data_IF_573595079473
#
_entry.id   IF_573595079473
#
_cell.length_a   1.000
_cell.length_b   1.000
_cell.length_c   1.000
_cell.angle_alpha   90.00
_cell.angle_beta   90.00
_cell.angle_gamma   90.00
#
_symmetry.space_group_name_H-M   'P 1'
#
loop_
_entity.id
_entity.type
_entity.pdbx_description
1 polymer ?
#
# COMPACT_ATOMS: atom_id res chain seq x y z
N UNK A 1 -76.17 4.73 1.72
CA UNK A 1 -75.46 3.52 0.78
C UNK A 1 -75.42 4.63 -0.81
N UNK A 2 -74.42 5.40 -0.95
CA UNK A 2 -73.13 5.32 -1.26
C UNK A 2 -72.77 4.99 -2.48
N UNK A 3 -72.27 5.44 -2.88
CA UNK A 3 -71.45 5.66 -4.84
C UNK A 3 -72.16 6.53 -5.42
N UNK A 4 -71.31 7.38 -5.82
CA UNK A 4 -69.43 7.81 -6.10
C UNK A 4 -69.54 9.29 -7.02
N UNK A 5 -68.12 9.38 -6.65
CA UNK A 5 -67.11 9.56 -7.53
C UNK A 5 -67.20 11.28 -7.91
N UNK A 6 -66.58 11.71 -7.16
CA UNK A 6 -65.50 13.34 -7.45
C UNK A 6 -65.22 12.92 -8.91
N UNK A 7 -65.26 13.75 -10.07
CA UNK A 7 -65.04 13.87 -11.67
C UNK A 7 -64.82 15.40 -12.13
N UNK A 8 -63.71 16.20 -11.08
CA UNK A 8 -63.71 17.23 -11.26
C UNK A 8 -62.17 17.71 -10.66
N UNK A 9 -61.44 16.62 -10.70
CA UNK A 9 -59.67 17.36 -10.52
C UNK A 9 -59.25 16.36 -11.86
N UNK A 10 -59.41 15.80 -12.75
CA UNK A 10 -58.53 15.31 -13.23
C UNK A 10 -57.69 15.99 -14.19
N UNK A 11 -56.78 16.71 -14.41
CA UNK A 11 -55.92 17.56 -14.73
C UNK A 11 -54.37 18.10 -14.09
N UNK A 12 -54.30 17.61 -13.41
CA UNK A 12 -52.83 17.94 -12.76
C UNK A 12 -52.26 16.63 -11.49
N UNK A 13 -52.64 15.22 -12.15
CA UNK A 13 -52.28 14.18 -11.65
C UNK A 13 -51.45 13.22 -12.66
N UNK A 14 -50.16 13.62 -13.30
CA UNK A 14 -49.53 12.38 -14.18
C UNK A 14 -48.43 12.96 -13.63
N UNK A 15 -47.53 12.85 -12.65
CA UNK A 15 -46.08 12.67 -12.19
C UNK A 15 -46.01 11.92 -10.68
N UNK A 16 -46.31 11.32 -10.40
CA UNK A 16 -46.56 10.04 -8.65
C UNK A 16 -46.63 9.19 -9.16
N UNK A 17 -46.31 8.50 -9.83
CA UNK A 17 -45.84 6.73 -10.03
C UNK A 17 -44.93 6.71 -9.15
N UNK A 18 -45.18 5.90 -8.50
CA UNK A 18 -44.29 5.50 -6.95
C UNK A 18 -42.81 4.56 -7.69
N UNK A 19 -41.84 5.22 -7.54
CA UNK A 19 -41.07 4.78 -8.11
C UNK A 19 -39.94 4.25 -7.54
N UNK A 20 -40.63 2.59 -7.57
CA UNK A 20 -39.91 1.39 -7.68
C UNK A 20 -37.79 1.91 -8.15
N UNK A 21 -37.02 2.44 -6.80
CA UNK A 21 -35.90 2.86 -7.37
C UNK A 21 -35.11 1.95 -8.08
N UNK A 22 -35.13 2.23 -9.17
CA UNK A 22 -34.14 0.91 -9.92
C UNK A 22 -32.35 1.15 -10.06
N UNK A 23 -31.90 0.74 -9.53
CA UNK A 23 -29.98 0.42 -9.42
C UNK A 23 -29.78 1.47 -10.82
N UNK A 24 -28.39 2.07 -10.45
CA UNK A 24 -28.27 2.79 -11.63
C UNK A 24 -27.71 2.24 -12.78
N UNK A 25 -27.57 1.08 -12.84
CA UNK A 25 -27.44 -0.02 -13.99
C UNK A 25 -28.13 -0.29 -14.93
N UNK A 26 -28.33 0.49 -16.46
CA UNK A 26 -29.28 0.95 -17.84
C UNK A 26 -28.55 -0.11 -18.84
N UNK A 27 -29.01 -0.51 -19.14
CA UNK A 27 -28.96 -1.57 -20.58
C UNK A 27 -28.85 -1.02 -21.68
N UNK A 28 -28.10 -0.58 -22.28
CA UNK A 28 -27.76 -0.05 -24.05
C UNK A 28 -26.77 -1.21 -24.65
N UNK A 29 -26.59 -0.64 -26.11
CA UNK A 29 -26.60 -2.00 -27.15
C UNK A 29 -24.77 -2.62 -26.76
N UNK A 30 -24.19 -2.01 -25.66
CA UNK A 30 -23.06 -1.82 -25.49
C UNK A 30 -22.32 -1.73 -23.89
N UNK A 31 -23.48 -2.43 -22.98
CA UNK A 31 -23.87 -1.90 -21.69
C UNK A 31 -23.19 -3.18 -21.00
N UNK A 32 -22.58 -3.00 -19.38
CA UNK A 32 -22.64 -3.83 -18.14
C UNK A 32 -24.09 -4.55 -17.87
N UNK A 33 -23.45 -6.42 -18.26
CA UNK A 33 -24.78 -6.85 -17.36
C UNK A 33 -25.13 -6.36 -16.20
N UNK A 34 -26.45 -6.16 -15.97
CA UNK A 34 -27.74 -5.78 -15.13
C UNK A 34 -28.50 -6.46 -14.32
N UNK A 35 -28.80 -6.79 -12.64
CA UNK A 35 -29.75 -7.79 -12.41
C UNK A 35 -30.61 -7.07 -12.47
N UNK A 36 -32.10 -7.88 -12.51
CA UNK A 36 -33.66 -7.85 -12.78
C UNK A 36 -33.87 -6.34 -11.95
N UNK A 37 -33.16 -5.98 -11.17
CA UNK A 37 -33.67 -4.67 -10.23
C UNK A 37 -32.39 -4.01 -10.57
N UNK A 38 -32.08 -3.54 -11.69
CA UNK A 38 -31.34 -2.14 -12.25
C UNK A 38 -30.04 -2.10 -11.55
N UNK A 39 -28.70 -2.97 -10.80
CA UNK A 39 -27.81 -3.49 -10.23
C UNK A 39 -27.31 -4.19 -11.13
N UNK A 40 -25.67 -3.37 -11.13
CA UNK A 40 -24.73 -4.32 -12.07
C UNK A 40 -24.45 -5.35 -11.10
N UNK A 41 -24.55 -6.50 -12.24
CA UNK A 41 -23.54 -7.82 -11.89
C UNK A 41 -22.20 -8.08 -11.04
N UNK A 42 -22.30 -8.58 -10.25
CA UNK A 42 -20.76 -8.33 -9.86
C UNK A 42 -19.78 -8.97 -10.96
N UNK A 43 -19.92 -9.81 -11.55
CA UNK A 43 -19.01 -10.68 -12.13
C UNK A 43 -19.28 -10.03 -13.61
N UNK A 44 -18.42 -9.36 -14.68
CA UNK A 44 -18.97 -8.92 -15.87
C UNK A 44 -17.90 -9.77 -16.45
N UNK A 45 -18.24 -9.80 -18.17
CA UNK A 45 -17.54 -10.71 -19.05
C UNK A 45 -17.91 -10.11 -20.35
N UNK A 46 -16.74 -9.53 -21.09
CA UNK A 46 -16.93 -9.84 -22.66
C UNK A 46 -16.40 -10.70 -23.14
N UNK A 47 -16.63 -10.28 -24.47
CA UNK A 47 -15.55 -11.46 -25.76
C UNK A 47 -14.17 -11.64 -25.32
N UNK A 48 -13.79 -10.69 -24.30
CA UNK A 48 -12.29 -10.76 -24.31
C UNK A 48 -11.77 -11.42 -22.95
N UNK A 49 -12.21 -10.93 -21.81
CA UNK A 49 -12.18 -11.07 -20.41
C UNK A 49 -13.29 -11.22 -19.49
N UNK A 50 -12.60 -11.67 -18.30
CA UNK A 50 -13.88 -11.16 -17.18
C UNK A 50 -13.09 -10.96 -16.17
N UNK A 51 -14.02 -9.92 -15.34
CA UNK A 51 -13.84 -8.87 -13.96
C UNK A 51 -14.61 -8.39 -13.19
N UNK A 52 -14.35 -8.27 -11.93
CA UNK A 52 -15.45 -8.10 -11.14
C UNK A 52 -15.91 -6.40 -11.11
N UNK A 53 -16.64 -6.10 -10.62
CA UNK A 53 -17.13 -4.52 -10.25
C UNK A 53 -17.97 -4.35 -9.36
N UNK A 54 -18.08 -3.42 -8.93
CA UNK A 54 -19.29 -2.83 -7.42
C UNK A 54 -20.27 -2.58 -8.09
N UNK A 55 -21.32 -3.51 -7.06
CA UNK A 55 -22.56 -3.84 -7.48
C UNK A 55 -23.67 -2.57 -7.92
N UNK A 56 -22.98 -1.65 -6.89
CA UNK A 56 -23.85 -0.54 -6.83
C UNK A 56 -23.65 0.47 -7.86
N UNK A 57 -22.30 0.62 -8.25
CA UNK A 57 -21.70 1.56 -8.77
C UNK A 57 -20.77 1.05 -10.41
N UNK A 58 -20.72 -0.01 -10.73
CA UNK A 58 -20.16 -0.28 -11.65
C UNK A 58 -18.49 -0.15 -11.82
N UNK A 59 -18.44 0.34 -10.49
CA UNK A 59 -16.57 0.56 -10.43
C UNK A 59 -15.88 -1.23 -10.64
N UNK A 60 -15.02 -0.68 -11.66
CA UNK A 60 -14.35 -1.98 -12.25
C UNK A 60 -13.30 -2.12 -11.37
N UNK A 61 -12.96 -3.21 -10.76
CA UNK A 61 -11.76 -3.58 -10.16
C UNK A 61 -10.63 -4.31 -10.92
N UNK A 62 -9.91 -3.33 -11.25
CA UNK A 62 -8.60 -4.17 -12.29
C UNK A 62 -8.24 -4.81 -12.10
N UNK A 63 -7.40 -5.76 -10.94
CA UNK A 63 -6.49 -6.23 -10.96
C UNK A 63 -7.16 -7.65 -10.43
N UNK A 64 -8.38 -7.59 -10.88
CA UNK A 64 -9.36 -8.74 -11.11
C UNK A 64 -9.41 -9.68 -12.57
N UNK A 65 -9.35 -8.94 -13.42
CA UNK A 65 -9.14 -8.86 -14.84
C UNK A 65 -8.09 -10.28 -15.31
N UNK A 66 -9.22 -11.43 -15.72
CA UNK A 66 -8.24 -12.76 -15.79
C UNK A 66 -7.49 -12.60 -17.39
N UNK A 67 -7.91 -11.68 -18.59
CA UNK A 67 -7.43 -12.04 -19.24
C UNK A 67 -7.81 -12.83 -20.71
N UNK A 68 -8.94 -13.59 -19.77
CA UNK A 68 -9.43 -14.98 -20.60
C UNK A 68 -10.74 -14.56 -20.65
N UNK A 69 -12.05 -14.59 -21.43
CA UNK A 69 -13.62 -14.61 -21.53
C UNK A 69 -14.27 -15.79 -20.83
N UNK A 70 -13.04 -16.91 -21.12
CA UNK A 70 -13.49 -18.48 -20.38
C UNK A 70 -13.14 -18.88 -18.77
N UNK A 71 -12.51 -17.74 -17.97
CA UNK A 71 -11.65 -17.28 -16.99
C UNK A 71 -12.91 -16.33 -15.86
N UNK A 72 -13.56 -17.35 -14.96
CA UNK A 72 -14.23 -16.33 -14.15
C UNK A 72 -13.19 -15.64 -12.77
N UNK A 73 -13.12 -14.44 -12.77
CA UNK A 73 -12.38 -14.16 -11.41
C UNK A 73 -13.12 -14.52 -10.31
N UNK A 74 -12.26 -14.62 -9.35
CA UNK A 74 -12.47 -14.55 -7.73
C UNK A 74 -12.37 -13.27 -7.10
N UNK A 75 -13.79 -12.75 -7.03
CA UNK A 75 -13.75 -11.11 -6.08
C UNK A 75 -13.94 -11.47 -4.71
N UNK A 76 -13.52 -10.42 -4.11
CA UNK A 76 -13.15 -9.52 -3.05
C UNK A 76 -14.29 -9.84 -1.87
N UNK A 77 -14.64 -10.68 -0.89
CA UNK A 77 -15.01 -10.34 0.17
C UNK A 77 -16.39 -8.80 -0.05
N UNK A 78 -15.46 -8.07 -0.36
CA UNK A 78 -15.86 -6.43 -0.14
C UNK A 78 -17.15 -6.45 -1.47
N UNK A 79 -17.17 -6.55 -2.59
CA UNK A 79 -17.55 -7.29 -3.15
C UNK A 79 -19.05 -8.04 -3.23
N UNK A 80 -18.50 -9.15 -2.39
CA UNK A 80 -19.73 -9.97 -2.10
C UNK A 80 -20.28 -9.32 -1.22
N UNK A 81 -19.82 -8.60 -0.20
CA UNK A 81 -20.95 -8.03 0.94
C UNK A 81 -22.06 -6.61 0.04
N UNK A 82 -21.05 -6.16 -0.53
CA UNK A 82 -21.80 -4.97 -1.37
C UNK A 82 -23.04 -5.84 -2.77
N UNK A 83 -22.15 -7.17 -3.46
CA UNK A 83 -23.71 -7.69 -3.83
C UNK A 83 -25.00 -8.15 -3.31
N UNK A 84 -24.85 -8.34 -1.88
CA UNK A 84 -26.06 -9.10 -1.00
C UNK A 84 -26.97 -8.31 0.00
N UNK A 85 -26.16 -6.99 -0.40
CA UNK A 85 -26.86 -5.80 0.19
C UNK A 85 -28.28 -5.21 -1.34
N UNK A 86 -27.52 -5.36 -2.36
CA UNK A 86 -28.32 -5.11 -3.76
C UNK A 86 -28.93 -5.77 -4.54
N UNK A 87 -28.50 -7.43 -4.01
CA UNK A 87 -29.02 -8.29 -5.13
C UNK A 87 -30.89 -8.97 -4.68
N UNK A 88 -30.93 -8.75 -3.39
CA UNK A 88 -32.45 -8.74 -2.42
C UNK A 88 -33.24 -7.45 -3.09
N UNK A 89 -33.20 -6.65 -3.78
CA UNK A 89 -33.39 -5.44 -4.20
C UNK A 89 -33.85 -4.54 -2.93
N UNK A 90 -33.66 -4.60 -1.50
CA UNK A 90 -33.73 -3.67 -0.56
C UNK A 90 -33.34 -2.18 -0.71
N UNK A 91 -34.71 -1.84 -0.93
CA UNK A 91 -34.83 -0.50 -0.27
C UNK A 91 -33.76 -0.21 0.76
N UNK A 92 -32.72 0.43 0.55
CA UNK A 92 -31.86 0.67 1.81
C UNK A 92 -32.41 1.73 2.21
N UNK A 93 -32.69 1.44 3.51
CA UNK A 93 -33.39 2.85 4.51
C UNK A 93 -31.74 2.93 4.73
N UNK A 94 -32.67 5.20 4.44
CA UNK A 94 -31.60 5.74 4.39
C UNK A 94 -29.98 5.53 5.64
N UNK A 95 -30.63 4.41 6.52
CA UNK A 95 -29.73 4.37 7.55
C UNK A 95 -28.79 3.01 7.72
N UNK A 96 -28.84 2.47 6.50
CA UNK A 96 -27.91 0.90 6.18
C UNK A 96 -26.41 1.31 6.06
N UNK A 97 -25.39 0.27 6.39
CA UNK A 97 -24.43 0.90 6.03
C UNK A 97 -23.80 0.13 4.92
N UNK A 98 -23.33 0.56 4.18
CA UNK A 98 -22.61 -0.10 2.83
C UNK A 98 -21.39 0.44 2.71
N UNK A 99 -20.33 -1.11 2.45
CA UNK A 99 -18.57 -0.92 2.80
C UNK A 99 -18.78 0.53 1.47
N UNK A 100 -17.42 0.41 1.56
CA UNK A 100 -16.59 1.29 0.32
C UNK A 100 -15.33 -0.02 0.13
N UNK A 101 -15.59 -0.32 -1.06
CA UNK A 101 -14.32 -1.21 -2.00
C UNK A 101 -13.23 -0.32 -2.46
N UNK A 102 -12.15 -0.96 -2.66
CA UNK A 102 -10.88 -0.59 -3.46
C UNK A 102 -11.18 -0.93 -4.95
N UNK A 103 -10.80 0.57 -5.51
CA UNK A 103 -11.03 0.40 -7.60
C UNK A 103 -10.05 -0.38 -8.06
N UNK A 104 -9.34 -0.76 -7.26
CA UNK A 104 -7.88 -1.85 -7.91
C UNK A 104 -8.22 -3.36 -7.59
N UNK A 105 -8.09 -3.42 -6.16
CA UNK A 105 -7.86 -5.00 -5.85
C UNK A 105 -9.43 -5.33 -5.70
N UNK A 106 -10.34 -4.41 -5.16
CA UNK A 106 -11.53 -4.95 -4.56
C UNK A 106 -11.59 -5.11 -3.44
N UNK A 107 -10.82 -5.26 -2.55
CA UNK A 107 -10.43 -5.40 -1.12
C UNK A 107 -11.28 -4.23 -0.48
N UNK A 108 -11.64 -4.36 0.81
CA UNK A 108 -12.40 -2.71 1.70
C UNK A 108 -10.82 -2.22 1.61
N UNK A 109 -11.88 -0.58 1.55
CA UNK A 109 -10.88 0.57 1.80
C UNK A 109 -10.51 0.88 3.27
N UNK A 110 -9.32 0.91 3.90
CA UNK A 110 -9.11 0.75 5.48
C UNK A 110 -9.91 1.74 6.01
N UNK A 111 -10.36 2.75 5.85
CA UNK A 111 -11.35 3.83 6.28
C UNK A 111 -12.64 3.56 5.90
N UNK A 112 -13.91 2.97 6.71
CA UNK A 112 -15.01 2.88 6.77
C UNK A 112 -15.84 3.57 7.17
N UNK A 113 -16.71 4.33 7.03
CA UNK A 113 -17.90 5.14 7.25
C UNK A 113 -19.69 4.70 7.04
N UNK A 114 -20.22 5.08 8.17
CA UNK A 114 -21.33 5.37 8.19
C UNK A 114 -22.20 6.22 8.59
N UNK A 115 -22.84 6.87 7.04
CA UNK A 115 -23.37 7.79 6.85
C UNK A 115 -24.58 8.25 7.44
N UNK A 116 -25.27 7.75 8.12
CA UNK A 116 -26.63 8.06 8.79
C UNK A 116 -26.13 7.88 10.22
N UNK A 117 -25.33 7.54 10.90
CA UNK A 117 -24.50 7.66 12.36
C UNK A 117 -23.74 8.40 12.61
N UNK A 118 -22.98 8.90 11.40
CA UNK A 118 -22.18 9.95 11.22
C UNK A 118 -21.08 9.56 12.05
N UNK A 119 -20.28 8.07 11.46
CA UNK A 119 -19.42 7.70 12.37
C UNK A 119 -18.18 6.88 11.44
N UNK A 120 -16.80 6.53 11.53
CA UNK A 120 -16.26 6.15 10.59
C UNK A 120 -15.05 5.30 11.18
N UNK A 121 -14.82 4.41 10.77
CA UNK A 121 -14.23 3.41 11.88
C UNK A 121 -13.02 2.36 10.75
N UNK A 122 -11.51 1.98 10.99
CA UNK A 122 -10.69 1.26 10.78
C UNK A 122 -11.11 -0.18 10.69
N UNK A 123 -10.91 -0.84 9.42
CA UNK A 123 -11.57 -2.42 8.75
C UNK A 123 -10.01 -2.94 8.74
N UNK A 124 -9.76 -4.23 8.54
CA UNK A 124 -8.86 -5.48 7.86
C UNK A 124 -9.12 -5.06 6.35
N UNK A 125 -8.46 -4.83 5.45
CA UNK A 125 -8.75 -4.46 4.06
C UNK A 125 -8.97 -6.09 3.62
N UNK A 126 -8.59 -6.90 4.10
CA UNK A 126 -8.95 -8.35 3.49
C UNK A 126 -10.42 -8.81 3.96
N UNK A 127 -10.36 -9.07 5.12
CA UNK A 127 -11.33 -9.59 5.98
C UNK A 127 -13.02 -8.74 6.07
N UNK A 128 -12.47 -7.37 6.30
CA UNK A 128 -13.95 -6.31 6.23
C UNK A 128 -14.11 -6.27 7.51
N UNK A 129 -12.73 -7.30 8.45
CA UNK A 129 -13.87 -6.78 10.05
C UNK A 129 -12.90 -5.57 10.67
N UNK A 130 -14.13 -4.60 11.50
CA UNK A 130 -13.47 -3.57 12.39
C UNK A 130 -12.20 -3.65 13.37
N UNK A 131 -11.53 -3.02 13.39
CA UNK A 131 -10.28 -3.12 14.23
C UNK A 131 -11.33 -2.24 15.33
N UNK A 132 -11.17 -2.82 16.46
CA UNK A 132 -11.51 -2.54 17.44
C UNK A 132 -11.07 -1.60 18.30
N UNK A 133 -12.16 -0.40 18.90
CA UNK A 133 -11.58 1.07 19.53
C UNK A 133 -11.45 2.06 18.09
N UNK A 134 -11.22 1.80 16.72
CA UNK A 134 -10.86 2.79 15.57
C UNK A 134 -12.14 3.79 15.25
N UNK A 135 -13.61 3.17 15.84
CA UNK A 135 -14.37 4.00 15.67
C UNK A 135 -14.47 5.54 16.04
N UNK A 136 -15.40 6.46 15.37
CA UNK A 136 -14.86 7.78 15.69
C UNK A 136 -16.38 8.25 15.28
N UNK A 137 -16.32 9.28 15.72
CA UNK A 137 -17.81 10.64 15.52
C UNK A 137 -17.14 11.19 14.14
N UNK A 138 -18.03 11.17 12.95
CA UNK A 138 -17.63 11.71 12.27
C UNK A 138 -17.93 13.47 12.15
N UNK A 139 -18.71 14.05 13.10
CA UNK A 139 -19.42 15.19 13.62
C UNK A 139 -17.82 16.15 14.08
N UNK A 140 -16.87 15.35 15.08
CA UNK A 140 -15.55 15.98 15.49
C UNK A 140 -14.86 16.93 14.73
N UNK A 141 -14.83 16.47 13.36
CA UNK A 141 -13.75 16.51 12.54
C UNK A 141 -12.21 15.88 12.60
N UNK A 142 -12.60 14.88 13.66
CA UNK A 142 -11.46 13.81 14.04
C UNK A 142 -10.64 13.24 12.96
N UNK A 143 -9.73 13.14 12.13
CA UNK A 143 -8.67 12.34 11.17
C UNK A 143 -8.77 11.34 11.69
N UNK A 144 -9.61 9.84 11.44
CA UNK A 144 -9.08 8.75 11.14
C UNK A 144 -7.81 8.56 10.74
N UNK A 145 -6.96 8.12 11.17
CA UNK A 145 -5.22 7.60 11.27
C UNK A 145 -5.86 6.45 10.76
N UNK A 146 -6.07 5.56 10.12
CA UNK A 146 -5.94 4.02 9.56
C UNK A 146 -5.13 3.45 9.09
N UNK A 147 -3.35 3.44 9.67
CA UNK A 147 -2.93 2.88 9.20
C UNK A 147 -1.59 2.86 10.56
N UNK A 148 -0.52 1.33 10.88
CA UNK A 148 0.35 1.93 11.36
C UNK A 148 0.81 3.39 11.30
N UNK A 149 0.48 4.06 12.01
CA UNK A 149 0.77 6.11 11.70
C UNK A 149 1.92 6.10 12.00
N UNK A 150 2.71 6.46 11.46
CA UNK A 150 2.96 8.18 10.86
C UNK A 150 4.22 8.52 9.79
N UNK A 151 3.83 9.17 8.38
CA UNK A 151 4.56 10.20 8.12
C UNK A 151 5.02 10.36 6.50
N UNK A 152 5.13 11.12 6.04
CA UNK A 152 5.51 11.39 4.69
C UNK A 152 4.51 12.02 4.00
N UNK A 153 4.21 13.12 3.79
CA UNK A 153 3.64 14.40 3.36
C UNK A 153 2.70 13.82 2.66
N UNK A 154 1.03 14.54 2.83
CA UNK A 154 0.09 14.10 2.60
C UNK A 154 -0.52 12.29 3.22
N UNK A 155 0.01 11.78 3.60
CA UNK A 155 -0.11 10.51 4.67
C UNK A 155 -0.87 9.48 3.91
N UNK A 156 -0.48 9.67 2.32
CA UNK A 156 -0.89 8.63 1.38
C UNK A 156 0.09 7.30 1.44
N UNK A 157 0.35 6.51 1.38
CA UNK A 157 1.04 5.43 1.04
C UNK A 157 1.28 5.48 -0.47
N UNK A 158 2.15 5.74 -1.07
CA UNK A 158 2.77 5.77 -2.44
C UNK A 158 2.15 4.44 -3.15
N UNK A 159 1.43 4.51 -4.51
CA UNK A 159 0.47 4.35 -5.44
C UNK A 159 1.67 3.40 -5.99
N UNK A 160 2.58 3.53 -6.33
CA UNK A 160 3.91 2.93 -6.93
C UNK A 160 4.36 1.87 -5.78
N UNK A 161 4.26 2.11 -4.75
CA UNK A 161 4.69 0.32 -3.95
C UNK A 161 3.54 -0.94 -4.22
N UNK A 162 2.45 -0.77 -4.85
CA UNK A 162 1.58 -1.70 -4.89
C UNK A 162 2.68 -2.43 -6.16
N UNK A 163 3.28 -1.99 -6.60
CA UNK A 163 4.26 -2.41 -7.82
C UNK A 163 4.60 -3.84 -7.81
N UNK A 164 5.40 -4.62 -8.92
CA UNK A 164 5.84 -5.58 -8.05
C UNK A 164 7.27 -5.67 -7.76
N UNK A 165 7.21 -6.35 -6.49
CA UNK A 165 8.21 -6.38 -5.51
C UNK A 165 9.23 -7.19 -5.90
N UNK A 166 10.72 -6.68 -5.84
CA UNK A 166 11.68 -7.59 -5.90
C UNK A 166 12.06 -8.56 -4.74
N UNK A 167 12.43 -9.30 -4.16
CA UNK A 167 13.22 -10.41 -3.34
C UNK A 167 14.20 -9.99 -3.37
N UNK A 168 14.83 -9.78 -1.83
CA UNK A 168 15.93 -9.38 -1.34
C UNK A 168 16.70 -10.63 -1.12
N UNK A 169 17.40 -10.90 -2.06
CA UNK A 169 19.30 -11.62 -1.92
C UNK A 169 20.05 -11.53 -1.08
N UNK A 170 19.73 -12.08 0.47
CA UNK A 170 21.05 -12.15 1.44
C UNK A 170 21.88 -12.63 1.55
N UNK A 171 22.90 -11.95 1.73
CA UNK A 171 24.51 -12.77 1.86
C UNK A 171 24.58 -13.99 2.77
N UNK A 172 23.86 -14.07 3.64
CA UNK A 172 23.42 -15.50 4.86
C UNK A 172 22.06 -15.49 4.98
N UNK A 173 21.72 -16.81 5.04
CA UNK A 173 20.35 -17.26 5.12
C UNK A 173 19.93 -17.00 6.93
N UNK A 174 21.01 -16.34 7.55
CA UNK A 174 20.12 -16.25 8.90
C UNK A 174 19.79 -14.52 8.89
N UNK A 175 19.78 -13.97 8.10
CA UNK A 175 19.38 -13.28 7.68
C UNK A 175 17.75 -12.35 7.29
N UNK A 176 17.93 -13.85 6.76
CA UNK A 176 15.98 -13.79 6.05
C UNK A 176 15.43 -14.01 7.30
N UNK A 177 15.94 -14.62 8.95
CA UNK A 177 15.02 -14.55 9.74
C UNK A 177 14.63 -13.39 10.15
N UNK A 178 13.17 -13.72 10.93
CA UNK A 178 12.49 -12.20 11.90
C UNK A 178 13.26 -11.83 12.58
N UNK A 179 13.23 -10.52 13.53
CA UNK A 179 12.78 -9.88 14.71
C UNK A 179 13.11 -11.17 16.06
N UNK A 180 14.05 -11.38 16.61
CA UNK A 180 13.75 -12.44 18.03
C UNK A 180 14.22 -11.30 18.95
N UNK A 181 13.57 -11.27 20.18
CA UNK A 181 14.12 -10.76 21.48
C UNK A 181 14.78 -11.02 22.40
N UNK A 182 13.85 -12.71 21.78
CA UNK A 182 15.15 -13.78 23.29
C UNK A 182 13.92 -13.47 24.89
N UNK A 183 14.80 -13.59 25.30
CA UNK A 183 13.89 -14.25 26.69
C UNK A 183 15.04 -13.47 27.75
N UNK A 184 14.50 -12.71 28.76
CA UNK A 184 15.22 -12.24 30.03
C UNK A 184 15.94 -13.28 30.51
N UNK A 185 17.06 -13.16 31.40
CA UNK A 185 17.94 -14.42 32.19
C UNK A 185 18.51 -13.75 33.15
N UNK A 186 18.45 -14.69 34.08
CA UNK A 186 19.90 -14.45 35.44
C UNK A 186 21.20 -13.52 35.11
N UNK A 187 21.55 -12.48 35.24
CA UNK A 187 22.93 -11.76 34.96
C UNK A 187 23.22 -11.22 33.89
N UNK A 188 22.29 -10.96 32.75
CA UNK A 188 21.87 -9.90 31.38
C UNK A 188 21.40 -9.05 31.63
N UNK A 189 21.47 -7.99 31.02
CA UNK A 189 20.36 -6.72 30.77
C UNK A 189 20.11 -6.86 29.32
N UNK A 190 18.84 -6.59 29.62
CA UNK A 190 18.64 -5.99 28.22
C UNK A 190 19.67 -5.03 27.32
N UNK A 191 19.79 -4.93 25.74
CA UNK A 191 20.49 -4.50 25.12
C UNK A 191 19.63 -3.96 23.86
N UNK A 192 20.00 -3.36 23.15
CA UNK A 192 19.54 -2.67 21.62
C UNK A 192 20.92 -3.21 20.91
N UNK A 193 20.05 -3.77 19.89
CA UNK A 193 20.76 -4.60 19.21
C UNK A 193 19.89 -4.52 17.69
N UNK A 194 20.73 -4.84 16.32
CA UNK A 194 19.91 -4.30 15.03
C UNK A 194 19.67 -5.67 14.28
N UNK A 195 18.64 -5.94 13.40
CA UNK A 195 18.49 -7.18 12.92
C UNK A 195 18.39 -6.64 11.37
N UNK A 196 18.40 -7.76 10.16
CA UNK A 196 18.34 -6.82 8.97
C UNK A 196 16.75 -7.46 9.03
N UNK A 197 15.68 -6.43 8.05
CA UNK A 197 14.53 -6.38 7.53
C UNK A 197 14.94 -7.04 5.71
N UNK A 198 14.33 -7.89 5.57
CA UNK A 198 14.25 -8.17 3.82
C UNK A 198 12.91 -7.60 3.66
N UNK A 199 12.16 -6.74 4.29
CA UNK A 199 10.83 -6.11 3.08
C UNK A 199 11.58 -4.63 2.68
N UNK A 200 12.30 -4.18 3.64
CA UNK A 200 12.96 -2.92 3.64
C UNK A 200 14.39 -2.89 3.37
N UNK A 201 15.07 -4.50 3.29
CA UNK A 201 16.42 -4.25 2.63
C UNK A 201 17.49 -3.58 3.81
N UNK A 202 17.09 -3.75 5.08
CA UNK A 202 18.09 -2.33 5.85
C UNK A 202 17.94 -3.47 7.00
N UNK A 203 18.84 -3.00 7.99
CA UNK A 203 18.69 -2.86 9.02
C UNK A 203 18.31 -2.17 10.58
N UNK A 204 17.91 -2.79 11.19
CA UNK A 204 16.38 -1.84 12.01
C UNK A 204 16.89 -2.04 13.32
N UNK A 205 16.62 -1.57 14.50
CA UNK A 205 17.12 -1.34 16.07
C UNK A 205 15.73 -1.88 16.71
N UNK A 206 16.31 -2.81 17.68
CA UNK A 206 15.25 -3.75 18.37
C UNK A 206 15.99 -4.07 20.07
N UNK A 207 15.22 -3.86 21.09
CA UNK A 207 15.24 -4.33 22.29
C UNK A 207 15.68 -6.12 22.11
N UNK A 208 16.92 -6.39 22.28
CA UNK A 208 17.38 -8.19 22.70
C UNK A 208 17.41 -8.04 24.68
N UNK A 209 16.32 -9.07 25.07
CA UNK A 209 16.38 -9.41 26.40
C UNK A 209 17.47 -9.91 26.80
N UNK A 210 18.43 -10.74 26.50
CA UNK A 210 19.45 -11.02 26.76
C UNK A 210 20.20 -12.70 26.95
N UNK A 211 19.23 -14.00 26.79
CA UNK A 211 19.14 -14.71 26.41
C UNK A 211 18.30 -15.38 25.03
N UNK A 212 19.02 -16.54 24.08
CA UNK A 212 18.05 -16.73 22.92
C UNK A 212 18.19 -15.69 22.43
N UNK A 213 16.85 -16.27 21.53
CA UNK A 213 16.82 -15.49 20.00
C UNK A 213 17.56 -15.73 19.12
N UNK A 214 17.75 -15.30 17.80
CA UNK A 214 18.12 -15.99 16.50
C UNK A 214 19.47 -15.01 16.02
N UNK A 215 20.45 -15.43 14.94
CA UNK A 215 21.66 -14.96 14.98
C UNK A 215 20.97 -14.01 14.05
N UNK A 216 20.33 -13.02 13.52
CA UNK A 216 20.07 -12.00 13.13
C UNK A 216 19.81 -10.87 14.29
N UNK A 217 20.71 -11.09 14.50
CA UNK A 217 21.32 -9.75 15.65
C UNK A 217 22.90 -9.10 15.83
N UNK A 218 22.69 -8.15 15.86
CA UNK A 218 24.20 -7.47 15.55
C UNK A 218 24.00 -6.18 16.46
N UNK A 219 25.58 -6.38 16.76
CA UNK A 219 25.50 -4.99 17.80
C UNK A 219 25.75 -3.51 16.99
N UNK A 220 25.56 -3.44 15.84
CA UNK A 220 25.72 -2.38 15.33
C UNK A 220 25.08 -1.96 13.63
N UNK A 221 24.37 -1.32 13.44
CA UNK A 221 23.75 -0.97 12.24
C UNK A 221 24.99 -1.69 10.81
N UNK A 222 26.00 -0.82 11.25
CA UNK A 222 26.83 -1.21 10.31
C UNK A 222 27.56 -2.43 10.03
N UNK A 223 27.44 -2.90 11.36
CA UNK A 223 27.89 -4.75 11.43
C UNK A 223 26.71 -5.90 10.78
N UNK A 224 25.48 -5.65 10.54
CA UNK A 224 24.50 -5.54 10.12
C UNK A 224 24.42 -5.85 8.78
N UNK A 225 24.93 -4.26 8.36
CA UNK A 225 24.77 -3.79 6.91
C UNK A 225 25.77 -4.81 5.97
N UNK A 226 27.07 -5.00 7.05
CA UNK A 226 28.06 -5.26 6.13
C UNK A 226 28.24 -7.03 6.25
N UNK A 227 27.60 -7.45 7.18
CA UNK A 227 26.80 -9.13 6.91
C UNK A 227 25.70 -9.35 5.91
N UNK A 228 25.02 -8.53 6.28
CA UNK A 228 23.76 -9.03 5.42
C UNK A 228 23.86 -8.64 4.50
N UNK A 229 24.22 -7.30 3.81
CA UNK A 229 23.84 -6.19 2.30
C UNK A 229 24.82 -7.38 1.40
N UNK A 230 24.13 -7.19 0.40
CA UNK A 230 24.85 -7.88 -0.76
C UNK A 230 25.71 -6.49 -1.91
N UNK A 231 26.92 -6.55 -1.62
CA UNK A 231 27.96 -5.27 -2.27
C UNK A 231 27.16 -4.43 -3.54
N UNK A 232 26.28 -5.58 -4.70
CA UNK A 232 26.50 -5.18 -6.06
C UNK A 232 24.91 -4.96 -6.11
N UNK A 233 24.01 -4.77 -4.92
CA UNK A 233 22.66 -4.76 -4.50
C UNK A 233 21.90 -3.47 -4.90
N UNK A 234 22.10 -2.82 -5.80
CA UNK A 234 21.44 -1.81 -6.00
C UNK A 234 19.89 -1.64 -6.62
N UNK A 235 18.78 -1.41 -5.47
CA UNK A 235 17.19 -0.98 -6.10
C UNK A 235 16.92 0.37 -5.85
N UNK A 236 15.93 0.15 -6.01
CA UNK A 236 15.06 1.61 -5.92
C UNK A 236 13.96 1.19 -4.38
N UNK A 237 14.00 2.04 -3.96
CA UNK A 237 13.55 1.95 -2.28
C UNK A 237 12.00 1.49 -2.31
N UNK A 238 11.86 0.48 -1.20
CA UNK A 238 10.84 -0.52 -1.04
C UNK A 238 11.02 -1.56 -2.20
N UNK A 239 12.05 -1.91 -2.55
CA UNK A 239 12.38 -3.46 -3.59
C UNK A 239 11.62 -3.00 -4.33
N UNK A 240 10.89 -2.11 -5.07
CA UNK A 240 10.02 -1.81 -6.29
C UNK A 240 10.86 -1.93 -7.58
N UNK A 241 10.24 -2.30 -8.58
CA UNK A 241 11.33 -2.56 -10.28
C UNK A 241 11.01 -1.17 -10.52
N UNK A 242 12.52 -0.46 -11.21
CA UNK A 242 12.68 0.44 -11.99
C UNK A 242 12.35 0.27 -12.87
N UNK A 243 12.24 1.59 -13.68
CA UNK A 243 11.87 2.12 -14.88
C UNK A 243 12.76 1.86 -15.81
N UNK A 244 13.91 1.19 -15.85
CA UNK A 244 15.06 1.25 -16.91
C UNK A 244 16.16 1.63 -15.96
N UNK A 245 17.21 1.60 -16.57
CA UNK A 245 18.66 2.36 -16.49
C UNK A 245 19.05 3.60 -16.85
N UNK A 246 19.67 4.39 -16.12
CA UNK A 246 20.09 6.01 -16.17
C UNK A 246 21.17 6.04 -16.04
N UNK A 247 22.31 7.34 -16.30
CA UNK A 247 23.47 7.75 -15.85
C UNK A 247 24.55 7.18 -16.42
N UNK A 248 24.54 5.57 -16.55
CA UNK A 248 25.49 5.03 -17.26
C UNK A 248 25.86 5.67 -19.18
N UNK A 249 26.93 5.68 -19.17
CA UNK A 249 27.30 6.04 -20.82
C UNK A 249 27.25 4.64 -20.95
N UNK A 250 26.07 4.43 -21.43
CA UNK A 250 25.87 3.22 -22.63
C UNK A 250 26.48 3.15 -23.95
N UNK A 251 27.46 2.12 -23.17
CA UNK A 251 28.76 1.97 -24.61
C UNK A 251 28.08 0.89 -25.40
N UNK A 252 27.34 1.44 -26.78
CA UNK A 252 26.76 0.02 -27.55
C UNK A 252 27.91 -0.38 -28.10
N UNK A 253 29.07 -1.30 -28.08
CA UNK A 253 29.51 -2.21 -28.81
C UNK A 253 28.76 -2.58 -29.56
N UNK A 254 28.62 -2.21 -30.88
CA UNK A 254 27.87 -2.53 -32.05
C UNK A 254 29.19 -3.56 -32.54
N UNK A 255 28.79 -5.01 -32.29
CA UNK A 255 29.43 -5.96 -32.99
C UNK A 255 29.48 -5.69 -34.58
N UNK A 256 30.09 -6.14 -35.22
CA UNK A 256 32.38 -6.81 -34.78
C UNK A 256 32.72 -5.84 -36.03
N UNK A 257 34.26 -5.98 -36.05
CA UNK A 257 34.82 -6.70 -37.33
C UNK A 257 35.69 -7.98 -36.94
N UNK A 258 35.38 -8.85 -38.05
CA UNK A 258 36.18 -9.84 -37.54
C UNK A 258 37.01 -10.10 -38.40
N UNK A 259 37.82 -8.86 -38.05
CA UNK A 259 39.50 -8.98 -38.72
C UNK A 259 40.64 -7.88 -37.99
N UNK A 260 41.27 -8.94 -37.63
CA UNK A 260 42.68 -7.98 -36.61
C UNK A 260 42.57 -6.40 -37.06
N UNK A 261 42.38 -5.02 -36.38
CA UNK A 261 42.70 -4.23 -36.65
C UNK A 261 42.10 -3.08 -36.75
N UNK A 262 40.52 -3.15 -36.94
CA UNK A 262 39.87 -2.10 -36.84
C UNK A 262 38.59 -1.74 -35.49
N UNK A 263 39.68 -0.73 -35.46
CA UNK A 263 38.95 0.19 -34.17
C UNK A 263 37.36 0.70 -34.06
N UNK A 264 36.19 0.48 -33.15
CA UNK A 264 34.78 0.51 -33.70
C UNK A 264 34.78 1.72 -33.21
N UNK A 265 33.96 2.37 -33.64
CA UNK A 265 33.43 3.81 -33.78
C UNK A 265 32.41 3.95 -32.36
N UNK A 266 33.01 4.38 -31.42
CA UNK A 266 31.75 4.55 -30.11
C UNK A 266 31.04 5.82 -30.30
N UNK A 267 30.03 5.56 -30.50
CA UNK A 267 28.94 6.91 -30.77
C UNK A 267 28.08 6.87 -29.49
N UNK A 268 28.44 8.31 -29.05
CA UNK A 268 27.76 8.52 -27.33
C UNK A 268 26.11 9.13 -28.23
N UNK A 269 25.38 8.01 -27.77
CA UNK A 269 24.17 8.56 -27.62
C UNK A 269 23.87 9.41 -26.18
N UNK A 270 23.22 10.37 -26.53
CA UNK A 270 22.40 11.29 -25.33
C UNK A 270 21.75 10.04 -24.10
N UNK A 271 22.22 10.79 -23.10
CA UNK A 271 22.12 10.22 -21.58
C UNK A 271 21.17 9.97 -21.64
N UNK A 272 20.14 8.49 -21.36
CA UNK A 272 18.82 8.20 -21.17
C UNK A 272 18.02 8.64 -20.08
N UNK A 273 17.20 9.94 -20.21
CA UNK A 273 16.41 10.62 -19.05
C UNK A 273 15.25 9.92 -18.28
N UNK A 274 15.13 10.06 -17.24
CA UNK A 274 14.03 8.87 -16.98
C UNK A 274 12.55 9.36 -17.27
N UNK A 275 11.57 8.67 -17.49
CA UNK A 275 10.40 8.58 -17.44
C UNK A 275 10.13 9.98 -16.48
N UNK A 276 8.45 10.25 -16.90
CA UNK A 276 8.09 11.43 -16.16
C UNK A 276 7.49 10.79 -14.74
N UNK A 277 7.65 11.02 -13.72
CA UNK A 277 7.77 10.81 -12.47
C UNK A 277 8.57 9.37 -11.91
N UNK A 278 9.57 9.63 -12.55
CA UNK A 278 10.60 8.66 -12.31
C UNK A 278 12.12 9.89 -12.06
N UNK A 279 12.71 9.66 -11.03
CA UNK A 279 14.32 10.02 -11.00
C UNK A 279 15.31 9.11 -11.41
N UNK A 280 16.48 9.81 -12.09
CA UNK A 280 17.83 8.92 -11.78
C UNK A 280 18.12 8.75 -10.64
N UNK A 281 18.37 7.36 -9.88
CA UNK A 281 19.13 7.34 -8.76
C UNK A 281 20.44 6.24 -8.99
N UNK A 282 21.69 7.29 -8.54
CA UNK A 282 22.83 6.60 -9.01
C UNK A 282 23.60 5.65 -8.04
N UNK A 283 23.52 4.26 -8.64
CA UNK A 283 24.66 3.28 -7.85
C UNK A 283 26.00 3.30 -7.88
N UNK A 284 26.86 2.54 -6.92
CA UNK A 284 28.40 2.21 -7.64
C UNK A 284 28.65 2.56 -8.88
N UNK A 285 27.68 1.77 -9.77
CA UNK A 285 28.04 1.13 -11.46
C UNK A 285 27.16 1.94 -12.33
N UNK A 286 25.97 2.03 -12.05
CA UNK A 286 24.64 2.28 -13.17
C UNK A 286 23.63 2.77 -11.76
N UNK A 287 23.01 3.92 -12.67
CA UNK A 287 21.86 3.97 -12.59
C UNK A 287 20.54 3.62 -12.63
N UNK A 288 19.60 3.98 -11.70
CA UNK A 288 18.29 3.15 -12.05
C UNK A 288 16.98 4.28 -11.92
N UNK A 289 16.12 4.26 -12.93
CA UNK A 289 15.35 5.23 -13.22
C UNK A 289 14.00 4.62 -12.02
N UNK A 290 14.05 5.26 -10.81
CA UNK A 290 13.22 5.31 -9.46
C UNK A 290 12.26 5.94 -9.23
N UNK A 291 11.25 5.85 -8.77
CA UNK A 291 9.79 5.96 -8.79
C UNK A 291 9.65 7.83 -7.66
N UNK A 292 9.52 8.90 -8.15
CA UNK A 292 10.01 9.99 -6.94
C UNK A 292 9.17 10.00 -6.09
N UNK A 293 7.88 9.56 -5.94
CA UNK A 293 6.86 9.48 -4.57
C UNK A 293 7.52 8.42 -3.41
N UNK A 294 7.83 7.64 -3.93
CA UNK A 294 8.15 6.12 -3.51
C UNK A 294 9.46 6.43 -2.79
N UNK A 295 10.67 7.37 -3.60
CA UNK A 295 11.57 6.99 -3.06
C UNK A 295 12.02 9.16 -1.61
N UNK A 296 11.00 9.77 -2.50
CA UNK A 296 10.91 10.75 -1.53
C UNK A 296 9.82 10.47 0.02
N UNK A 297 8.74 9.26 -0.24
CA UNK A 297 8.41 8.59 1.13
C UNK A 297 9.09 7.78 1.92
N UNK A 298 10.05 6.92 1.30
CA UNK A 298 11.29 6.62 1.83
C UNK A 298 11.85 7.38 2.61
N UNK A 299 12.43 8.33 1.87
CA UNK A 299 13.35 9.60 2.59
C UNK A 299 12.94 10.40 3.97
N UNK A 300 11.27 10.41 3.54
CA UNK A 300 11.16 11.54 4.81
C UNK A 300 11.00 10.31 6.01
N UNK A 301 10.45 8.44 5.37
CA UNK A 301 10.66 8.15 6.58
C UNK A 301 11.85 7.85 7.54
N UNK A 302 13.12 8.07 6.62
CA UNK A 302 14.63 7.90 6.85
C UNK A 302 14.80 8.74 8.03
N UNK A 303 14.03 10.11 7.12
CA UNK A 303 14.83 11.55 7.85
C UNK A 303 13.45 11.86 8.76
N UNK A 304 13.06 11.26 10.08
CA UNK A 304 11.72 11.91 10.42
C UNK A 304 12.05 12.70 11.60
N UNK A 305 11.06 13.56 11.38
CA UNK A 305 11.05 15.02 12.79
C UNK A 305 9.94 14.40 13.42
N UNK A 306 10.06 14.71 15.08
CA UNK A 306 9.42 14.65 16.10
C UNK A 306 8.19 15.70 16.46
N UNK A 307 6.91 14.67 16.88
CA UNK A 307 5.89 15.60 16.84
C UNK A 307 6.26 17.29 17.27
N UNK A 308 6.95 17.15 18.48
CA UNK A 308 7.55 18.39 19.59
C UNK A 308 8.53 19.44 18.72
N UNK A 309 9.02 18.86 17.32
CA UNK A 309 9.93 20.18 16.57
C UNK A 309 11.03 19.37 16.79
N UNK A 310 11.70 18.33 18.18
CA UNK A 310 13.00 18.27 18.27
C UNK A 310 13.54 17.17 17.31
N UNK A 311 14.65 17.41 17.35
CA UNK A 311 15.67 16.33 16.30
C UNK A 311 15.16 14.47 17.10
N UNK A 312 14.66 13.68 16.10
CA UNK A 312 14.90 12.45 16.42
C UNK A 312 16.41 12.22 17.27
N UNK A 313 16.69 10.60 18.01
CA UNK A 313 17.47 10.04 18.80
C UNK A 313 18.75 9.89 17.76
N UNK A 314 19.77 9.74 17.42
CA UNK A 314 20.86 9.24 16.17
C UNK A 314 21.98 8.82 16.79
N UNK A 315 22.23 7.61 16.46
CA UNK A 315 23.32 6.63 16.79
C UNK A 315 24.35 7.39 16.28
N UNK A 316 25.32 7.62 17.05
CA UNK A 316 26.61 7.99 16.50
C UNK A 316 28.21 6.83 16.12
N UNK A 317 27.66 6.80 14.64
CA UNK A 317 28.82 5.49 14.54
C UNK A 317 30.20 5.90 14.19
N UNK A 318 30.63 6.77 14.31
CA UNK A 318 32.30 7.23 14.54
C UNK A 318 31.95 8.09 13.19
N UNK A 319 32.30 8.30 11.54
CA UNK A 319 31.99 8.88 10.73
C UNK A 319 30.79 9.69 10.24
N UNK A 320 29.25 9.31 10.94
CA UNK A 320 28.18 9.70 10.45
C UNK A 320 27.30 9.54 11.92
N UNK A 321 26.13 10.45 12.17
CA UNK A 321 25.13 10.26 12.75
C UNK A 321 23.98 9.61 11.95
N UNK A 322 23.46 8.54 12.28
CA UNK A 322 22.34 8.09 11.89
C UNK A 322 20.94 8.16 12.57
N UNK A 323 19.84 8.40 12.45
CA UNK A 323 18.75 8.33 13.41
C UNK A 323 18.52 6.91 13.79
N UNK A 324 18.10 6.74 15.20
CA UNK A 324 18.42 5.11 15.68
C UNK A 324 16.67 4.96 14.79
N UNK A 325 16.34 3.94 13.82
CA UNK A 325 15.19 3.37 13.59
C UNK A 325 14.84 2.34 13.81
N UNK A 326 13.28 1.73 14.04
CA UNK A 326 12.82 0.67 14.16
C UNK A 326 12.23 0.50 13.43
N UNK A 327 11.52 -0.91 13.22
CA UNK A 327 10.44 -1.52 12.36
C UNK A 327 8.76 -0.72 12.95
N UNK A 328 8.93 -1.11 14.32
CA UNK A 328 8.10 -0.88 15.45
C UNK A 328 8.49 -0.66 16.92
N UNK A 329 7.33 0.41 17.34
CA UNK A 329 7.46 0.90 18.65
C UNK A 329 7.12 -0.20 19.44
N UNK A 330 6.79 -1.58 19.35
CA UNK A 330 6.63 -2.47 20.27
C UNK A 330 8.19 -3.51 20.51
N UNK A 331 8.89 -2.91 19.45
CA UNK A 331 10.65 -3.06 19.71
C UNK A 331 11.16 -2.76 20.40
N UNK A 332 11.19 -1.77 21.43
CA UNK A 332 11.59 -0.78 22.48
C UNK A 332 13.24 -0.37 22.65
N UNK A 333 13.09 0.17 21.07
CA UNK A 333 14.94 0.27 21.17
C UNK A 333 14.86 1.57 21.83
N UNK A 334 14.04 2.71 22.30
CA UNK A 334 14.33 3.95 22.47
C UNK A 334 14.97 3.99 23.64
N UNK A 335 16.15 4.72 23.74
CA UNK A 335 17.06 5.49 25.16
C UNK A 335 16.04 5.57 26.50
N UNK A 336 16.19 5.50 27.58
CA UNK A 336 15.31 5.65 28.49
C UNK A 336 14.34 7.20 28.65
N UNK A 337 15.22 8.06 27.99
CA UNK A 337 14.93 9.47 28.16
C UNK A 337 14.29 10.14 26.56
N UNK A 338 14.12 8.87 26.29
CA UNK A 338 12.84 8.83 25.26
C UNK A 338 12.18 8.43 24.81
N UNK A 339 11.13 8.85 24.15
CA UNK A 339 9.44 8.06 23.90
C UNK A 339 9.33 7.47 22.04
N UNK A 340 9.13 6.51 21.91
CA UNK A 340 8.82 5.82 20.68
C UNK A 340 7.48 6.74 19.87
N UNK A 341 7.88 7.14 18.41
CA UNK A 341 6.96 7.79 17.94
C UNK A 341 6.46 6.73 16.63
N UNK A 342 5.28 5.71 16.05
CA UNK A 342 5.66 4.96 15.30
C UNK A 342 5.67 5.67 13.80
N UNK A 343 6.09 5.85 12.96
CA UNK A 343 6.33 6.01 11.66
C UNK A 343 5.42 5.19 10.77
N UNK A 344 5.19 5.37 9.98
CA UNK A 344 4.20 4.69 8.43
C UNK A 344 5.15 3.57 8.11
N UNK A 345 6.60 3.39 7.93
CA UNK A 345 7.03 2.83 7.93
C UNK A 345 7.85 1.81 9.12
N UNK A 346 8.98 3.38 9.43
CA UNK A 346 9.39 2.94 10.60
C UNK A 346 9.38 3.58 11.84
N UNK A 347 9.38 3.42 13.04
CA UNK A 347 9.73 3.47 14.31
C UNK A 347 10.84 4.38 14.60
N UNK A 348 11.37 5.46 15.25
CA UNK A 348 11.86 6.27 16.02
C UNK A 348 11.90 7.33 17.15
N UNK A 349 12.87 7.45 17.71
CA UNK A 349 12.56 7.71 18.80
C UNK A 349 13.02 9.78 19.27
N UNK A 350 11.69 9.79 20.08
CA UNK A 350 11.72 10.94 20.38
C UNK A 350 11.29 11.39 22.15
#
# INVERSE_FOLDING_TARGET
MARTSVLLLLAIAQCALSQVTRGPCHIQSNSMACTRNGYYEMTQCTSKDCFCVSANSGLIAEETRTGDSRKIPTCSKCHLFVREIFSSGLSLSATAYVPVCDNKSGDFKPIQCHPARRECWCVDTKSGEEIKGSRKSSANNEILQCAPSTGGKNGRFPTALNGKKIEYPVAKETCKKGVDRGQTCSGKKPQVMYYFDTKHADCFAFEYLGCGGNENRYVSKRECHSTCNLMDMFSCSGLVESKGQCGAVSYHIELPPTLPGQTTQTTQKPKPECPDGYRCQMGAFSGFCCNIEVEDFYNNEYKPTCANGAKPHVDNNGDWDETRLGTSCSHNFCPSNKKCQQGALFAYCC
#
